data_IF_534311847669
#
_entry.id   IF_534311847669
#
_cell.length_a   1.000
_cell.length_b   1.000
_cell.length_c   1.000
_cell.angle_alpha   90.00
_cell.angle_beta   90.00
_cell.angle_gamma   90.00
#
_symmetry.space_group_name_H-M   'P 1'
#
loop_
_entity.id
_entity.type
_entity.pdbx_description
1 polymer ?
#
# COMPACT_ATOMS: atom_id res chain seq x y z
N UNK A 1 -15.89 -4.26 -2.87
CA UNK A 1 -16.54 -2.26 -2.15
C UNK A 1 -16.44 -1.62 -2.02
N UNK A 2 -15.77 -1.03 -3.44
CA UNK A 2 -16.21 0.43 -4.72
C UNK A 2 -17.29 -0.09 -5.40
N UNK A 3 -16.92 -1.18 -6.21
CA UNK A 3 -18.17 -1.90 -7.35
C UNK A 3 -19.46 -2.24 -6.55
N UNK A 4 -19.34 -2.49 -4.81
CA UNK A 4 -20.62 -2.51 -4.56
C UNK A 4 -20.66 -2.52 -3.25
N UNK A 5 -21.20 -1.15 -3.01
CA UNK A 5 -21.14 -0.44 -1.47
C UNK A 5 -21.54 -1.28 -0.51
N UNK A 6 -22.59 -2.04 -0.75
CA UNK A 6 -23.01 -2.68 0.87
C UNK A 6 -22.11 -3.40 1.19
N UNK A 7 -21.30 -3.94 1.00
CA UNK A 7 -20.38 -4.83 1.32
C UNK A 7 -19.23 -3.73 2.17
N UNK A 8 -19.26 -2.57 2.24
CA UNK A 8 -18.14 -2.16 2.72
C UNK A 8 -17.96 -2.46 4.61
N UNK A 9 -18.91 -2.92 4.77
CA UNK A 9 -19.07 -3.43 7.02
C UNK A 9 -19.49 -4.37 6.76
N UNK A 10 -19.71 -5.12 5.85
CA UNK A 10 -19.39 -6.66 5.92
C UNK A 10 -17.93 -7.41 5.73
N UNK A 11 -17.69 -8.45 6.91
CA UNK A 11 -16.76 -9.17 6.16
C UNK A 11 -16.52 -9.79 4.70
N UNK A 12 -15.80 -9.54 4.05
CA UNK A 12 -15.94 -10.10 2.59
C UNK A 12 -14.59 -10.65 2.42
N UNK A 13 -14.29 -11.68 1.76
CA UNK A 13 -13.51 -12.22 1.34
C UNK A 13 -13.46 -12.50 -0.19
N UNK A 14 -12.22 -12.51 -1.10
CA UNK A 14 -12.74 -12.37 -2.36
C UNK A 14 -11.87 -13.86 -2.74
N UNK A 15 -12.60 -14.83 -4.07
CA UNK A 15 -12.34 -16.13 -4.08
C UNK A 15 -11.52 -16.65 -5.79
N UNK A 16 -10.56 -17.56 -5.18
CA UNK A 16 -10.46 -17.95 -6.69
C UNK A 16 -10.23 -19.04 -6.34
N UNK A 17 -11.09 -20.28 -7.36
CA UNK A 17 -10.96 -21.42 -7.02
C UNK A 17 -11.55 -21.95 -5.69
N UNK A 18 -11.08 -22.26 -4.78
CA UNK A 18 -11.20 -22.75 -3.51
C UNK A 18 -10.28 -22.11 -2.19
N UNK A 19 -9.82 -20.93 -2.47
CA UNK A 19 -9.07 -20.11 -1.87
C UNK A 19 -9.44 -19.01 -1.80
N UNK A 20 -9.25 -18.27 -0.43
CA UNK A 20 -9.59 -17.06 -0.18
C UNK A 20 -8.38 -16.28 -0.81
N UNK A 21 -7.78 -15.16 -1.76
CA UNK A 21 -6.94 -14.90 -2.44
C UNK A 21 -6.92 -13.44 -1.69
N UNK A 22 -7.66 -12.82 -1.11
CA UNK A 22 -7.31 -11.58 0.00
C UNK A 22 -8.77 -11.26 0.70
N UNK A 23 -9.01 -10.85 1.61
CA UNK A 23 -10.11 -10.31 2.51
C UNK A 23 -9.94 -8.86 3.33
N UNK A 24 -10.94 -8.37 3.62
CA UNK A 24 -10.83 -7.12 4.06
C UNK A 24 -10.71 -7.21 5.49
N UNK A 25 -10.67 -5.83 6.29
CA UNK A 25 -9.98 -5.61 7.42
C UNK A 25 -11.44 -6.37 8.41
N UNK A 26 -12.65 -6.05 8.17
CA UNK A 26 -13.71 -6.76 8.94
C UNK A 26 -13.39 -8.47 8.90
N UNK A 27 -13.18 -9.08 7.83
CA UNK A 27 -12.98 -10.31 7.83
C UNK A 27 -11.62 -10.97 8.83
N UNK A 28 -10.81 -10.01 8.51
CA UNK A 28 -9.46 -10.85 9.56
C UNK A 28 -9.44 -10.06 11.00
N UNK A 29 -10.44 -9.43 11.31
CA UNK A 29 -11.14 -9.25 12.73
C UNK A 29 -11.28 -10.31 12.79
N UNK A 30 -11.77 -11.17 12.18
CA UNK A 30 -12.80 -12.54 12.67
C UNK A 30 -12.04 -13.61 13.07
N UNK A 31 -10.54 -13.48 12.18
CA UNK A 31 -9.35 -14.48 11.90
C UNK A 31 -9.78 -15.29 10.43
N UNK A 32 -10.11 -14.23 9.32
CA UNK A 32 -9.71 -15.29 8.49
C UNK A 32 -8.52 -14.23 7.39
N UNK A 33 -8.17 -14.99 7.07
CA UNK A 33 -6.09 -14.69 6.54
C UNK A 33 -6.48 -15.19 4.99
N UNK A 34 -5.30 -14.53 4.48
CA UNK A 34 -5.12 -14.72 3.21
C UNK A 34 -4.85 -16.14 2.92
N UNK A 35 -5.14 -17.29 1.99
CA UNK A 35 -4.73 -18.36 1.32
C UNK A 35 -5.39 -19.94 2.27
N UNK A 36 -6.16 -18.86 2.84
CA UNK A 36 -7.38 -20.06 3.35
C UNK A 36 -8.35 -20.63 2.47
N UNK A 37 -8.23 -21.92 3.16
CA UNK A 37 -9.79 -22.47 1.89
C UNK A 37 -10.70 -22.12 2.37
N UNK A 38 -11.93 -22.26 1.42
CA UNK A 38 -13.48 -21.03 1.93
C UNK A 38 -14.38 -22.08 2.54
N UNK A 39 -13.42 -23.41 3.00
CA UNK A 39 -14.37 -23.80 3.61
C UNK A 39 -13.74 -23.37 5.62
N UNK A 40 -12.61 -23.48 5.66
CA UNK A 40 -11.87 -22.94 6.76
C UNK A 40 -12.40 -21.17 7.46
N UNK A 41 -12.01 -20.75 5.73
CA UNK A 41 -12.88 -19.13 5.88
C UNK A 41 -14.32 -18.92 6.42
N UNK A 42 -15.11 -20.08 6.38
CA UNK A 42 -16.66 -19.81 6.88
C UNK A 42 -17.07 -20.24 8.01
N UNK A 43 -16.06 -21.34 8.40
CA UNK A 43 -15.75 -22.22 9.36
C UNK A 43 -15.65 -21.14 11.14
N UNK A 44 -14.93 -19.87 10.50
CA UNK A 44 -14.62 -18.64 11.20
C UNK A 44 -15.51 -17.78 11.08
N UNK A 45 -16.10 -17.52 10.21
CA UNK A 45 -16.54 -16.59 9.63
C UNK A 45 -18.05 -17.07 8.83
N UNK A 46 -19.02 -17.56 9.72
CA UNK A 46 -20.09 -17.77 9.09
C UNK A 46 -20.92 -16.62 7.82
N UNK A 47 -20.52 -15.62 8.32
CA UNK A 47 -21.55 -14.38 7.48
C UNK A 47 -20.62 -14.02 6.68
N UNK A 48 -19.20 -14.61 6.35
CA UNK A 48 -18.17 -13.89 5.04
C UNK A 48 -19.67 -13.94 4.14
N UNK A 49 -19.08 -12.68 3.65
CA UNK A 49 -19.55 -12.57 1.78
C UNK A 49 -18.37 -13.13 0.84
N UNK A 50 -18.48 -13.44 0.25
CA UNK A 50 -17.51 -14.19 -0.58
C UNK A 50 -17.76 -13.80 -2.18
N UNK A 51 -16.64 -12.94 -2.67
CA UNK A 51 -16.83 -12.52 -4.48
C UNK A 51 -16.06 -13.20 -5.12
N UNK A 52 -16.06 -13.77 -6.16
CA UNK A 52 -15.31 -14.62 -7.20
C UNK A 52 -14.34 -13.56 -7.95
N UNK A 53 -13.10 -14.06 -7.54
CA UNK A 53 -12.01 -13.24 -8.68
C UNK A 53 -11.50 -13.89 -9.26
N UNK A 54 -11.90 -14.67 -9.89
CA UNK A 54 -11.37 -15.38 -11.65
C UNK A 54 -10.86 -14.26 -12.16
N UNK A 55 -11.95 -13.20 -12.62
CA UNK A 55 -12.00 -12.37 -13.26
C UNK A 55 -11.03 -11.31 -13.19
N UNK A 56 -9.43 -11.46 -13.65
CA UNK A 56 -8.61 -9.93 -13.37
C UNK A 56 -8.77 -8.77 -13.63
N UNK A 57 -9.69 -8.54 -14.60
CA UNK A 57 -9.76 -7.59 -15.85
C UNK A 57 -9.54 -6.00 -15.05
N UNK A 58 -10.94 -6.28 -13.56
CA UNK A 58 -10.38 -4.77 -13.66
C UNK A 58 -10.04 -4.48 -12.19
N UNK A 59 -9.18 -5.54 -11.93
CA UNK A 59 -7.95 -5.35 -10.98
C UNK A 59 -6.94 -4.98 -11.52
N UNK A 60 -6.72 -5.65 -13.02
CA UNK A 60 -5.70 -4.90 -13.78
C UNK A 60 -5.65 -3.34 -14.37
N UNK A 61 -6.87 -2.89 -14.47
CA UNK A 61 -7.63 -1.51 -15.13
C UNK A 61 -7.27 -1.28 -13.83
N UNK A 62 -7.58 -1.02 -12.44
CA UNK A 62 -7.19 -0.41 -11.56
C UNK A 62 -5.59 -0.03 -11.20
N UNK A 63 -4.75 -1.11 -11.38
CA UNK A 63 -3.86 -1.29 -11.12
C UNK A 63 -3.35 -0.19 -12.53
N UNK A 64 -3.61 -0.11 -13.53
CA UNK A 64 -2.88 0.73 -14.20
C UNK A 64 -3.20 2.12 -13.84
N UNK A 65 -4.21 2.54 -13.90
CA UNK A 65 -4.90 3.96 -13.30
C UNK A 65 -3.82 4.45 -12.16
N UNK A 66 -3.70 3.51 -11.37
CA UNK A 66 -2.78 4.19 -10.12
C UNK A 66 -1.47 4.19 -10.43
N UNK A 67 -0.83 3.06 -11.38
CA UNK A 67 0.28 3.86 -12.04
C UNK A 67 0.75 4.86 -13.15
N UNK A 68 0.07 5.09 -14.02
CA UNK A 68 -0.38 6.19 -14.30
C UNK A 68 -0.72 7.66 -13.83
N UNK A 69 -1.25 7.47 -12.63
CA UNK A 69 -1.51 8.66 -11.40
C UNK A 69 -0.11 8.67 -11.12
N UNK A 70 0.53 7.78 -10.21
CA UNK A 70 2.04 7.97 -10.34
C UNK A 70 2.99 8.48 -10.96
N UNK A 71 2.72 8.06 -12.47
CA UNK A 71 3.66 8.55 -13.37
C UNK A 71 3.52 10.07 -13.23
N UNK A 72 2.53 10.80 -13.35
CA UNK A 72 2.33 12.08 -13.08
C UNK A 72 3.00 12.79 -11.94
N UNK A 73 3.45 11.72 -11.13
CA UNK A 73 4.28 12.82 -10.10
C UNK A 73 5.55 12.65 -9.83
N UNK A 74 6.33 11.57 -10.91
CA UNK A 74 7.69 11.31 -11.31
C UNK A 74 7.53 10.23 -12.39
N UNK A 75 8.29 10.26 -13.53
CA UNK A 75 8.21 9.60 -14.91
C UNK A 75 9.17 8.02 -14.37
N UNK A 76 9.68 8.07 -12.73
CA UNK A 76 10.50 6.96 -12.71
C UNK A 76 9.86 6.09 -11.66
N UNK A 77 8.19 5.02 -12.32
CA UNK A 77 7.81 4.39 -11.61
C UNK A 77 8.11 2.51 -11.99
N UNK A 78 8.31 2.20 -11.04
CA UNK A 78 8.79 0.43 -11.45
C UNK A 78 7.12 -0.19 -11.27
N UNK A 79 6.43 -1.04 -10.96
CA UNK A 79 5.41 -1.61 -10.94
C UNK A 79 5.89 -2.85 -9.82
N UNK A 80 5.39 -3.42 -9.14
CA UNK A 80 5.62 -5.10 -8.71
C UNK A 80 4.08 -5.68 -8.00
N UNK A 81 4.04 -6.82 -9.27
CA UNK A 81 2.11 -6.97 -9.01
C UNK A 81 0.82 -6.07 -9.96
N UNK A 82 -0.16 -6.16 -8.91
CA UNK A 82 -0.92 -5.40 -9.19
C UNK A 82 -1.00 -4.14 -8.43
N UNK A 83 -0.91 -4.33 -7.30
CA UNK A 83 -1.18 -3.25 -5.97
C UNK A 83 -0.07 -2.29 -5.51
N UNK A 84 1.29 -2.81 -5.75
CA UNK A 84 2.78 -2.48 -5.41
C UNK A 84 3.48 -1.70 -6.28
N UNK A 85 4.22 -0.60 -6.40
CA UNK A 85 4.61 0.54 -7.48
C UNK A 85 5.57 1.52 -6.58
N UNK A 86 6.92 1.32 -7.19
CA UNK A 86 8.10 2.13 -6.34
C UNK A 86 8.20 3.28 -7.37
N UNK A 87 8.43 4.31 -6.72
CA UNK A 87 8.50 5.75 -7.91
C UNK A 87 9.85 6.59 -7.05
N UNK A 88 10.90 6.84 -7.73
CA UNK A 88 11.67 7.79 -7.56
C UNK A 88 11.31 8.86 -7.10
N UNK A 89 11.74 9.80 -6.41
CA UNK A 89 11.21 10.63 -5.83
C UNK A 89 12.06 11.57 -5.40
N UNK A 90 13.66 11.66 -5.63
CA UNK A 90 14.71 12.04 -5.71
C UNK A 90 14.83 13.68 -6.21
N UNK A 91 14.29 13.58 -7.39
CA UNK A 91 14.13 14.78 -8.19
C UNK A 91 13.50 15.66 -7.93
N UNK A 92 12.20 15.34 -7.56
CA UNK A 92 11.17 16.07 -7.22
C UNK A 92 11.02 16.28 -5.05
N UNK A 93 11.79 15.78 -4.67
CA UNK A 93 12.32 16.05 -3.03
C UNK A 93 13.25 16.84 -3.18
N UNK A 94 14.50 17.06 -3.97
CA UNK A 94 15.64 17.84 -4.03
C UNK A 94 14.73 19.23 -4.27
N UNK A 95 14.15 19.34 -5.62
CA UNK A 95 12.77 20.37 -6.04
C UNK A 95 12.36 21.01 -5.13
N UNK A 96 11.77 20.48 -4.06
CA UNK A 96 11.00 21.16 -2.72
C UNK A 96 11.92 21.60 -1.77
N UNK A 97 12.84 20.81 -1.61
CA UNK A 97 14.25 21.42 -0.33
C UNK A 97 14.43 23.21 -0.77
N UNK A 98 14.86 23.01 -2.21
CA UNK A 98 15.19 24.00 -2.62
C UNK A 98 14.58 25.71 -2.80
N UNK A 99 13.02 24.80 -2.41
CA UNK A 99 12.27 25.84 -2.20
C UNK A 99 12.01 26.52 -1.25
N UNK A 100 12.47 25.33 0.24
CA UNK A 100 12.12 25.88 1.41
C UNK A 100 12.93 26.66 2.07
N UNK A 101 12.61 27.99 3.26
CA UNK A 101 13.14 28.20 3.75
C UNK A 101 14.04 27.74 4.93
N UNK A 102 15.40 28.33 5.27
CA UNK A 102 16.43 27.28 5.61
C UNK A 102 15.53 26.70 7.29
N UNK A 103 15.05 28.22 7.92
CA UNK A 103 14.35 27.72 9.29
C UNK A 103 13.70 26.18 9.35
N UNK A 104 12.52 26.11 8.10
CA UNK A 104 11.54 25.35 7.86
C UNK A 104 12.45 23.51 7.52
N UNK A 105 13.86 23.39 6.64
CA UNK A 105 14.39 22.33 6.79
C UNK A 105 14.62 22.00 7.98
N UNK A 106 14.92 22.61 9.01
CA UNK A 106 15.71 21.95 10.30
C UNK A 106 14.34 21.31 11.04
N UNK A 107 13.62 21.57 10.59
CA UNK A 107 12.65 21.05 11.74
C UNK A 107 11.86 19.58 10.72
N UNK A 108 12.51 19.41 9.55
CA UNK A 108 11.90 18.41 8.82
C UNK A 108 11.95 16.82 9.39
N UNK A 109 10.71 16.40 10.40
CA UNK A 109 10.85 14.72 10.61
C UNK A 109 10.37 14.00 9.57
N UNK A 110 11.37 13.18 9.35
CA UNK A 110 10.74 12.32 8.62
C UNK A 110 10.68 10.74 9.35
N UNK A 111 9.78 10.48 9.57
CA UNK A 111 9.62 9.17 10.17
C UNK A 111 9.19 7.58 9.36
N UNK A 112 9.56 6.96 9.22
CA UNK A 112 9.60 5.90 8.48
C UNK A 112 10.09 4.31 8.22
N UNK A 113 10.27 3.55 8.00
CA UNK A 113 10.55 2.54 7.74
C UNK A 113 12.06 2.13 7.11
N UNK A 114 12.73 2.52 7.36
CA UNK A 114 14.17 2.41 6.36
C UNK A 114 14.59 1.19 6.08
N UNK A 115 14.42 1.02 4.71
CA UNK A 115 14.64 -0.55 4.69
C UNK A 115 16.73 -0.55 4.57
N UNK A 116 17.53 -1.43 4.91
CA UNK A 116 18.62 -1.13 5.13
C UNK A 116 19.74 0.08 5.52
N UNK A 117 19.03 0.77 6.58
CA UNK A 117 19.02 1.85 7.35
C UNK A 117 20.44 2.84 7.04
N UNK A 118 20.38 2.95 5.25
CA UNK A 118 20.69 3.59 4.30
C UNK A 118 19.89 4.64 3.92
N UNK A 119 20.00 5.91 4.90
CA UNK A 119 19.80 6.61 4.21
C UNK A 119 21.03 7.33 3.39
N UNK A 120 21.43 7.46 2.31
CA UNK A 120 21.88 8.33 1.27
C UNK A 120 21.36 9.69 1.21
N UNK A 121 21.52 10.28 2.43
CA UNK A 121 21.51 11.68 1.98
C UNK A 121 21.99 12.51 2.14
N UNK A 122 22.29 13.17 0.65
CA UNK A 122 23.23 13.58 -0.01
C UNK A 122 22.77 15.41 0.66
N UNK A 123 22.41 15.41 1.97
CA UNK A 123 22.42 16.74 2.71
C UNK A 123 23.20 16.44 3.60
N UNK A 124 23.95 17.56 4.19
CA UNK A 124 24.40 17.82 5.48
C UNK A 124 23.36 18.18 6.42
N UNK A 125 23.26 17.10 7.32
CA UNK A 125 21.82 17.39 7.99
C UNK A 125 23.10 16.49 9.52
N UNK A 126 22.89 18.01 10.86
CA UNK A 126 24.25 17.49 11.35
C UNK A 126 23.00 16.47 12.61
N UNK A 127 23.82 15.48 12.84
CA UNK A 127 23.15 14.66 14.08
C UNK A 127 24.06 14.77 14.99
N UNK A 128 22.77 15.56 15.81
CA UNK A 128 23.01 15.97 17.07
C UNK A 128 23.31 15.05 18.20
N UNK A 129 24.35 14.82 18.68
CA UNK A 129 24.35 13.49 19.70
C UNK A 129 23.22 13.81 20.83
N UNK A 130 22.52 13.07 20.86
CA UNK A 130 22.12 12.38 22.21
C UNK A 130 22.27 11.28 22.64
N UNK A 131 23.66 10.96 23.67
CA UNK A 131 23.22 9.72 24.54
C UNK A 131 21.90 9.76 25.23
N UNK A 132 21.66 8.33 24.90
CA UNK A 132 21.31 7.62 26.39
C UNK A 132 20.61 6.08 25.69
#
# INVERSE_FOLDING_TARGET
MISNPELKDKPLGIQQKYLVVTCNYEARKLGVKKLMTVRDAKEKCPQLVLVNGEDLSRYREMSYKVTELLEEFSPVVERLGFDENFVDLTEMVEKRLQQLPRDEILSVTVSGHVYNNQCECFLPIPLGDRLL
#
